data_IF_139895437525
#
_entry.id   IF_139895437525
#
_cell.length_a   1.000
_cell.length_b   1.000
_cell.length_c   1.000
_cell.angle_alpha   90.00
_cell.angle_beta   90.00
_cell.angle_gamma   90.00
#
_symmetry.space_group_name_H-M   'P 1'
#
loop_
_entity.id
_entity.type
_entity.pdbx_description
1 polymer ?
#
# COMPACT_ATOMS: atom_id res chain seq x y z
N UNK A 1 -3.39 13.87 -5.41
CA UNK A 1 -2.26 12.98 -4.95
C UNK A 1 -1.03 13.18 -5.96
N UNK A 2 0.00 13.49 -5.94
CA UNK A 2 1.03 13.20 -7.35
C UNK A 2 1.38 12.18 -6.76
N UNK A 3 2.39 10.91 -7.66
CA UNK A 3 3.42 10.39 -7.47
C UNK A 3 4.26 10.28 -6.71
N UNK A 4 4.92 11.61 -6.22
CA UNK A 4 5.90 11.81 -5.70
C UNK A 4 5.49 11.49 -3.88
N UNK A 5 3.69 12.04 -3.69
CA UNK A 5 2.94 12.01 -2.36
C UNK A 5 2.71 10.67 -1.85
N UNK A 6 2.68 9.69 -3.59
CA UNK A 6 2.26 8.46 -3.42
C UNK A 6 3.66 7.15 -3.06
N UNK A 7 4.81 7.87 -3.55
CA UNK A 7 6.32 7.14 -3.27
C UNK A 7 6.26 7.00 -1.65
N UNK A 8 6.44 8.38 -1.57
CA UNK A 8 6.81 9.13 0.15
C UNK A 8 5.55 8.34 0.98
N UNK A 9 4.44 8.01 0.60
CA UNK A 9 3.26 6.80 1.44
C UNK A 9 3.71 5.30 1.74
N UNK A 10 4.13 4.93 0.40
CA UNK A 10 4.31 3.65 0.25
C UNK A 10 5.86 3.85 1.09
N UNK A 11 6.79 4.39 1.17
CA UNK A 11 8.20 4.38 1.91
C UNK A 11 7.72 4.30 3.69
N UNK A 12 6.60 5.04 3.68
CA UNK A 12 6.43 5.23 5.51
C UNK A 12 5.97 3.93 5.40
N UNK A 13 4.72 2.83 4.50
CA UNK A 13 3.97 1.64 5.20
C UNK A 13 5.48 1.31 5.01
N UNK A 14 6.15 0.98 4.03
CA UNK A 14 7.52 -0.10 4.11
C UNK A 14 8.42 -0.16 5.24
N UNK A 15 8.68 1.21 5.73
CA UNK A 15 9.06 1.42 7.36
C UNK A 15 8.61 0.95 8.09
N UNK A 16 7.63 0.87 8.17
CA UNK A 16 6.36 0.63 9.72
C UNK A 16 6.05 -0.97 9.45
N UNK A 17 6.16 -1.80 7.95
CA UNK A 17 6.02 -2.78 7.68
C UNK A 17 7.12 -3.91 8.45
N UNK A 18 8.16 -3.03 8.25
CA UNK A 18 9.52 -3.75 8.02
C UNK A 18 9.70 -3.64 10.07
N UNK A 19 9.84 -2.78 10.51
CA UNK A 19 9.51 -2.47 11.83
C UNK A 19 8.93 -3.24 12.73
N UNK A 20 7.69 -3.76 12.42
CA UNK A 20 6.93 -4.30 13.00
C UNK A 20 7.58 -6.29 12.80
N UNK A 21 7.93 -6.42 11.57
CA UNK A 21 8.45 -7.92 11.23
C UNK A 21 9.84 -7.91 12.20
N UNK A 22 10.32 -6.55 12.38
CA UNK A 22 11.66 -7.12 13.18
C UNK A 22 11.63 -7.29 14.82
N UNK A 23 10.21 -6.64 15.24
CA UNK A 23 9.91 -6.56 16.65
C UNK A 23 9.35 -7.80 17.26
N UNK A 24 8.85 -8.87 15.79
CA UNK A 24 8.34 -10.37 16.27
C UNK A 24 9.70 -10.86 16.12
N UNK A 25 10.83 -11.03 15.16
CA UNK A 25 11.95 -11.59 15.30
C UNK A 25 12.62 -11.54 16.20
N UNK A 26 12.36 -10.33 17.02
CA UNK A 26 13.70 -10.04 18.28
C UNK A 26 12.86 -11.05 19.22
N UNK A 27 11.74 -11.69 19.35
CA UNK A 27 11.29 -12.82 20.35
C UNK A 27 9.82 -11.85 20.78
N UNK A 28 9.12 -11.20 20.58
CA UNK A 28 8.26 -10.31 20.88
C UNK A 28 7.52 -11.22 20.31
N UNK A 29 6.03 -11.11 21.92
CA UNK A 29 4.77 -11.59 21.44
C UNK A 29 4.12 -11.99 19.92
N UNK A 30 3.64 -12.76 19.82
CA UNK A 30 3.19 -12.46 17.97
C UNK A 30 1.67 -12.78 18.51
N UNK A 31 1.22 -11.30 18.73
CA UNK A 31 -0.57 -10.77 18.97
C UNK A 31 -1.01 -11.02 18.20
N UNK A 32 -2.67 -11.19 18.10
CA UNK A 32 -3.53 -11.17 16.84
C UNK A 32 -3.57 -10.12 16.69
N UNK A 33 -3.05 -8.83 17.30
CA UNK A 33 -3.27 -7.48 17.26
C UNK A 33 -2.03 -6.77 15.87
N UNK A 34 -1.02 -7.72 16.02
CA UNK A 34 0.16 -7.44 15.62
C UNK A 34 -0.08 -8.05 14.08
N UNK A 35 -0.44 -9.00 13.65
CA UNK A 35 -0.77 -9.66 13.00
C UNK A 35 -2.22 -9.08 11.76
N UNK A 36 -3.25 -8.28 13.06
CA UNK A 36 -4.00 -7.42 12.04
C UNK A 36 -3.17 -6.39 11.62
N UNK A 37 -1.99 -5.86 12.49
CA UNK A 37 -1.94 -4.33 11.95
C UNK A 37 -1.07 -4.67 10.98
N UNK A 38 -0.08 -5.77 10.47
CA UNK A 38 0.62 -6.00 9.59
C UNK A 38 -0.10 -6.36 8.20
N UNK A 39 -1.82 -6.97 8.27
CA UNK A 39 -2.27 -7.16 6.99
C UNK A 39 -2.62 -6.03 6.16
N UNK A 40 -3.52 -5.03 7.54
CA UNK A 40 -3.64 -3.66 7.42
C UNK A 40 -2.39 -2.70 6.32
N UNK A 41 -1.07 -3.20 7.01
CA UNK A 41 -0.44 -2.22 6.46
C UNK A 41 -0.34 -2.97 4.65
N UNK A 42 -0.55 -4.10 4.63
CA UNK A 42 0.31 -5.31 3.56
C UNK A 42 -1.70 -4.44 2.74
N UNK A 43 -2.22 -4.36 2.94
CA UNK A 43 -3.35 -3.63 2.31
C UNK A 43 -3.25 -2.11 1.54
N UNK A 44 -2.78 -1.43 2.37
CA UNK A 44 -2.90 -0.19 1.98
C UNK A 44 -1.88 -0.09 1.20
N UNK A 45 -0.10 -1.25 1.18
CA UNK A 45 0.70 -0.70 -0.08
C UNK A 45 -0.08 -1.13 -0.92
N UNK A 46 -0.17 -2.04 -1.29
CA UNK A 46 -1.55 -2.71 -2.32
C UNK A 46 -2.38 -1.77 -3.03
N UNK A 47 -2.56 -1.02 -2.27
CA UNK A 47 -3.63 0.01 -2.90
C UNK A 47 -2.56 1.37 -3.52
N UNK A 48 -1.84 1.48 -2.51
CA UNK A 48 -0.81 2.64 -3.06
C UNK A 48 -0.30 2.41 -4.47
N UNK A 49 -0.07 1.30 -4.80
CA UNK A 49 0.17 0.43 -6.02
C UNK A 49 -0.16 0.09 -7.32
N UNK A 50 -1.48 -0.19 -6.99
CA UNK A 50 -2.33 -0.20 -7.75
C UNK A 50 -3.01 1.39 -7.90
N UNK A 51 -2.88 2.74 -6.86
CA UNK A 51 -3.12 4.40 -7.61
C UNK A 51 -1.73 4.50 -8.21
N UNK A 52 -0.46 4.24 -8.14
CA UNK A 52 0.36 4.40 -9.13
C UNK A 52 0.24 3.81 -10.60
N UNK A 53 -0.36 2.59 -10.32
CA UNK A 53 -0.29 2.06 -11.81
C UNK A 53 -1.40 2.73 -12.75
N UNK A 54 -3.10 2.86 -11.88
CA UNK A 54 -3.95 3.98 -12.51
C UNK A 54 -2.96 5.04 -12.58
N UNK A 55 -2.19 5.90 -12.61
CA UNK A 55 -1.76 7.16 -12.86
C UNK A 55 -1.09 7.05 -13.99
N UNK A 56 -0.05 6.00 -13.91
CA UNK A 56 0.88 5.54 -14.85
C UNK A 56 -0.14 5.10 -16.26
N UNK A 57 -1.30 4.40 -15.98
CA UNK A 57 -1.41 3.81 -17.11
C UNK A 57 -2.41 5.48 -18.12
N UNK A 58 -3.00 6.35 -17.15
CA UNK A 58 -3.41 7.44 -17.46
C UNK A 58 -2.43 8.26 -17.89
N UNK A 59 -1.85 8.37 -17.94
CA UNK A 59 -0.44 9.24 -18.18
C UNK A 59 0.02 8.73 -19.71
N UNK A 60 0.23 7.26 -19.99
CA UNK A 60 0.65 6.41 -21.09
C UNK A 60 -0.98 7.04 -22.18
N UNK A 61 -1.83 7.25 -21.92
CA UNK A 61 -3.10 6.99 -23.00
C UNK A 61 -3.39 8.62 -22.98
N UNK A 62 -2.44 9.52 -22.54
CA UNK A 62 -3.20 11.23 -22.34
C UNK A 62 -4.03 11.53 -21.68
N UNK A 63 -4.52 11.03 -20.71
CA UNK A 63 -5.32 11.40 -19.41
C UNK A 63 -4.87 12.15 -18.47
N UNK A 64 -5.76 12.16 -17.77
CA UNK A 64 -5.35 13.54 -16.71
C UNK A 64 -5.35 12.57 -15.53
N UNK A 65 -3.67 11.99 -14.70
CA UNK A 65 -3.33 10.88 -14.06
C UNK A 65 -4.30 11.68 -12.38
N UNK A 66 -4.84 12.95 -12.61
CA UNK A 66 -5.10 13.40 -10.99
C UNK A 66 -6.46 12.61 -11.32
N UNK A 67 -7.36 11.99 -11.74
CA UNK A 67 -8.68 11.98 -11.86
C UNK A 67 -8.28 9.96 -11.13
N UNK A 68 -7.01 9.53 -11.39
CA UNK A 68 -6.64 8.41 -10.31
C UNK A 68 -7.24 8.62 -9.40
N UNK A 69 -7.93 7.75 -8.79
CA UNK A 69 -8.36 7.40 -6.97
C UNK A 69 -7.99 6.09 -6.57
N UNK A 70 -7.87 6.47 -4.97
CA UNK A 70 -8.01 5.10 -4.42
C UNK A 70 -8.73 3.84 -4.43
N UNK A 71 -8.68 2.82 -5.07
CA UNK A 71 -10.22 1.83 -5.11
C UNK A 71 -10.20 1.37 -3.46
N UNK A 72 -11.25 0.81 -3.15
CA UNK A 72 -11.48 -0.26 -1.49
C UNK A 72 -10.35 -0.95 -1.98
N UNK A 73 -10.30 -1.25 -0.24
CA UNK A 73 -9.43 -2.57 -0.22
C UNK A 73 -9.84 -3.73 -0.77
N UNK A 74 -11.09 -4.54 -0.92
CA UNK A 74 -11.77 -5.43 -1.92
C UNK A 74 -11.63 -5.19 -3.25
N UNK A 75 -11.76 -4.68 -3.82
CA UNK A 75 -11.52 -4.31 -5.60
C UNK A 75 -9.86 -4.37 -5.43
N UNK A 76 -9.26 -4.31 -5.00
CA UNK A 76 -7.53 -3.93 -5.12
C UNK A 76 -7.26 -5.82 -4.59
N UNK A 77 -7.42 -6.06 -3.79
CA UNK A 77 -7.44 -7.25 -3.50
C UNK A 77 -7.55 -8.56 -4.23
N UNK A 78 -9.11 -8.33 -4.73
CA UNK A 78 -9.55 -9.07 -6.00
C UNK A 78 -9.01 -9.12 -7.32
N UNK A 79 -8.38 -8.47 -7.58
CA UNK A 79 -7.81 -8.21 -8.71
C UNK A 79 -6.41 -8.53 -9.02
N UNK A 80 -5.95 -8.48 -7.41
CA UNK A 80 -4.07 -9.90 -7.28
C UNK A 80 -4.83 -11.24 -7.19
N UNK A 81 -5.59 -11.75 -6.93
CA UNK A 81 -5.76 -12.83 -7.17
C UNK A 81 -5.72 -13.71 -8.37
#
# INVERSE_FOLDING_TARGET
MDDHQVLAQISSLVAEEHELREQRQAGGPDSADERARLAQLEQALDQCWDLLRQRRARKEFGQDESDAMVRPVEEVENYLQ
#
